data_IF_605115761745
#
_entry.id   IF_605115761745
#
_cell.length_a   1.000
_cell.length_b   1.000
_cell.length_c   1.000
_cell.angle_alpha   90.00
_cell.angle_beta   90.00
_cell.angle_gamma   90.00
#
_symmetry.space_group_name_H-M   'P 1'
#
loop_
_entity.id
_entity.type
_entity.pdbx_description
1 polymer ?
#
# COMPACT_ATOMS: atom_id res chain seq x y z
N UNK A 1 11.83 -56.27 -11.87
CA UNK A 1 12.01 -54.61 -12.44
C UNK A 1 11.41 -53.56 -11.32
N UNK A 2 12.50 -53.11 -10.48
CA UNK A 2 12.33 -52.00 -9.24
C UNK A 2 12.31 -50.57 -10.13
N UNK A 3 11.15 -49.99 -10.41
CA UNK A 3 11.21 -49.01 -11.15
C UNK A 3 11.43 -48.01 -10.12
N UNK A 4 13.01 -47.58 -9.35
CA UNK A 4 13.11 -46.11 -8.65
C UNK A 4 12.62 -45.54 -9.24
N UNK A 5 11.74 -44.57 -8.05
CA UNK A 5 11.59 -43.13 -8.71
C UNK A 5 12.36 -42.07 -8.76
N UNK A 6 13.30 -41.66 -9.64
CA UNK A 6 14.28 -40.93 -9.71
C UNK A 6 13.57 -39.88 -9.83
N UNK A 7 12.83 -39.01 -10.21
CA UNK A 7 12.43 -37.48 -10.30
C UNK A 7 11.56 -37.37 -9.06
N UNK A 8 12.65 -37.27 -7.87
CA UNK A 8 12.88 -35.90 -6.93
C UNK A 8 13.48 -35.00 -7.33
N UNK A 9 12.58 -34.10 -8.47
CA UNK A 9 13.24 -32.74 -8.85
C UNK A 9 12.81 -31.68 -7.90
N UNK A 10 13.80 -31.93 -7.35
CA UNK A 10 14.86 -30.84 -6.22
C UNK A 10 15.50 -29.52 -6.51
N UNK A 11 15.01 -28.81 -7.31
CA UNK A 11 15.47 -27.77 -8.48
C UNK A 11 15.38 -26.35 -7.75
N UNK A 12 14.81 -26.28 -6.66
CA UNK A 12 14.81 -25.21 -5.89
C UNK A 12 15.79 -25.25 -4.84
N UNK A 13 17.19 -24.96 -5.15
CA UNK A 13 18.16 -24.30 -3.68
C UNK A 13 18.10 -22.99 -3.46
N UNK A 14 16.42 -22.52 -2.80
CA UNK A 14 16.64 -21.45 -2.43
C UNK A 14 15.58 -21.33 -1.61
N UNK A 15 15.41 -20.88 -0.18
CA UNK A 15 15.24 -20.64 1.02
C UNK A 15 14.18 -19.15 0.54
N UNK A 16 13.53 -19.07 0.92
CA UNK A 16 12.44 -17.85 0.94
C UNK A 16 12.39 -17.47 2.42
N UNK A 17 13.14 -15.97 3.11
CA UNK A 17 12.98 -15.57 4.45
C UNK A 17 12.26 -14.62 4.56
N UNK A 18 12.12 -13.63 3.48
CA UNK A 18 11.04 -12.49 3.62
C UNK A 18 10.31 -12.59 2.38
N UNK A 19 9.22 -11.97 2.46
CA UNK A 19 7.99 -11.66 1.71
C UNK A 19 7.19 -10.23 1.56
N UNK A 20 7.03 -9.81 0.95
CA UNK A 20 6.62 -8.46 0.42
C UNK A 20 5.47 -8.66 -0.18
N UNK A 21 4.44 -7.36 -0.34
CA UNK A 21 3.06 -7.71 -1.06
C UNK A 21 3.34 -5.48 -1.53
N UNK A 22 3.45 -5.85 -3.03
CA UNK A 22 3.53 -4.21 -3.66
C UNK A 22 1.88 -4.39 -3.65
N UNK A 23 1.44 -2.71 -3.87
CA UNK A 23 0.11 -2.78 -4.51
C UNK A 23 -0.03 -1.23 -4.93
N UNK A 24 -0.86 -0.93 -5.98
CA UNK A 24 -1.36 0.71 -6.57
C UNK A 24 -2.79 0.65 -6.52
N UNK A 25 -2.97 2.27 -6.31
CA UNK A 25 -4.64 2.34 -6.39
C UNK A 25 -5.46 1.31 -5.65
N UNK A 26 -6.49 0.66 -6.20
CA UNK A 26 -7.57 -0.51 -5.96
C UNK A 26 -6.93 -1.36 -5.01
N UNK A 27 -6.08 -1.84 -5.72
CA UNK A 27 -4.86 -3.07 -5.05
C UNK A 27 -4.38 -2.39 -3.77
N UNK A 28 -4.35 -1.62 -3.43
CA UNK A 28 -3.44 -0.51 -2.46
C UNK A 28 -4.64 -0.70 -1.47
N UNK A 29 -5.85 -0.29 -1.58
CA UNK A 29 -6.85 -0.41 -0.32
C UNK A 29 -7.32 -1.65 -0.01
N UNK A 30 -7.00 -2.88 -1.05
CA UNK A 30 -6.81 -4.13 -0.69
C UNK A 30 -5.60 -5.04 0.67
N UNK A 31 -4.58 -4.34 -0.14
CA UNK A 31 -3.39 -4.65 0.88
C UNK A 31 -3.40 -3.74 2.35
N UNK A 32 -4.38 -2.55 2.62
CA UNK A 32 -5.01 -2.19 3.88
C UNK A 32 -5.44 -3.04 4.25
N UNK A 33 -6.81 -3.86 3.51
CA UNK A 33 -7.53 -5.00 3.89
C UNK A 33 -6.58 -6.46 4.51
N UNK A 34 -6.22 -6.64 3.88
CA UNK A 34 -4.78 -7.90 4.06
C UNK A 34 -4.03 -7.47 5.02
N UNK A 35 -3.35 -6.44 5.57
CA UNK A 35 -2.70 -6.39 7.09
C UNK A 35 -3.70 -6.21 8.28
N UNK A 36 -4.96 -5.71 8.10
CA UNK A 36 -5.85 -5.50 8.94
C UNK A 36 -6.20 -7.14 8.89
N UNK A 37 -6.57 -7.91 8.93
CA UNK A 37 -7.13 -9.33 8.39
C UNK A 37 -6.54 -10.32 9.05
N UNK A 38 -4.95 -10.14 8.08
CA UNK A 38 -4.30 -11.43 8.03
C UNK A 38 -2.69 -10.85 8.09
N UNK A 39 -2.15 -10.05 9.10
CA UNK A 39 -1.34 -9.16 9.17
C UNK A 39 0.29 -10.04 9.14
N UNK A 40 0.40 -11.60 8.97
CA UNK A 40 1.35 -12.80 9.08
C UNK A 40 1.50 -13.05 8.27
N UNK A 41 0.54 -12.75 6.61
CA UNK A 41 0.83 -13.37 5.38
C UNK A 41 2.22 -12.59 4.90
N UNK A 42 2.41 -11.23 5.19
CA UNK A 42 3.19 -10.87 4.47
C UNK A 42 4.36 -10.43 5.69
N UNK A 43 5.53 -10.38 5.78
CA UNK A 43 6.73 -9.14 6.72
C UNK A 43 7.00 -7.95 5.83
N UNK A 44 6.37 -7.20 4.69
CA UNK A 44 6.24 -5.97 3.96
C UNK A 44 4.93 -5.79 3.57
N UNK A 45 4.06 -4.74 4.09
CA UNK A 45 3.26 -4.50 3.15
C UNK A 45 3.25 -2.71 2.60
N UNK A 46 3.57 -2.78 1.26
CA UNK A 46 3.46 -1.87 0.29
C UNK A 46 2.51 -1.38 -0.28
N UNK A 47 2.02 0.00 0.13
CA UNK A 47 0.83 0.79 -0.68
C UNK A 47 1.11 1.71 -1.61
N UNK A 48 1.57 2.11 -2.36
CA UNK A 48 1.70 3.24 -3.16
C UNK A 48 -0.48 3.36 -3.71
N UNK A 49 -0.15 4.59 -3.39
CA UNK A 49 -2.00 5.04 -3.40
C UNK A 49 -3.14 4.20 -3.19
N UNK A 50 -3.08 4.62 -2.17
CA UNK A 50 -3.95 3.31 -1.68
C UNK A 50 -5.71 3.92 -1.96
N UNK A 51 -6.39 3.18 -2.77
CA UNK A 51 -7.67 4.40 -3.06
C UNK A 51 -8.82 4.06 -2.04
N UNK A 52 -8.10 4.81 -1.00
CA UNK A 52 -9.66 5.20 0.34
C UNK A 52 -10.62 5.38 0.53
N UNK A 53 -11.21 6.33 -0.82
CA UNK A 53 -12.33 6.54 -0.42
C UNK A 53 -13.71 5.83 -0.94
N UNK A 54 -13.56 4.53 -1.26
CA UNK A 54 -14.32 3.54 -1.65
C UNK A 54 -14.61 3.41 -0.60
N UNK A 55 -16.50 3.14 -1.23
CA UNK A 55 -17.50 2.62 -0.33
C UNK A 55 -18.13 3.45 1.26
N UNK A 56 -17.52 4.91 0.73
CA UNK A 56 -17.78 5.44 1.82
C UNK A 56 -16.90 5.84 3.03
N UNK A 57 -15.63 5.30 2.33
CA UNK A 57 -14.20 5.37 3.31
C UNK A 57 -14.63 4.26 4.40
N UNK A 58 -14.88 3.13 4.17
CA UNK A 58 -15.11 2.12 5.13
C UNK A 58 -14.10 1.90 5.82
N UNK A 59 -12.97 1.71 5.24
CA UNK A 59 -11.59 1.32 5.90
C UNK A 59 -11.53 2.26 7.09
N UNK A 60 -11.91 3.40 7.14
CA UNK A 60 -11.88 3.71 8.63
C UNK A 60 -13.31 3.36 9.44
N UNK A 61 -14.55 2.46 9.26
CA UNK A 61 -15.18 2.56 9.83
C UNK A 61 -14.71 1.42 11.12
N UNK A 62 -15.90 1.87 12.08
CA UNK A 62 -15.08 1.16 13.22
C UNK A 62 -15.23 -0.44 13.84
N UNK A 63 -15.58 -1.00 12.70
CA UNK A 63 -15.39 -2.50 12.72
C UNK A 63 -14.79 -3.32 11.51
N UNK A 64 -13.90 -2.12 11.55
CA UNK A 64 -12.59 -2.80 10.62
C UNK A 64 -11.06 -3.71 11.36
N UNK A 65 -11.03 -4.35 10.92
CA UNK A 65 -10.07 -5.17 11.51
C UNK A 65 -8.89 -4.65 12.13
N UNK A 66 -8.68 -3.55 11.50
CA UNK A 66 -7.60 -2.94 11.88
C UNK A 66 -7.46 -2.63 13.36
N UNK A 67 -8.87 -1.94 13.45
CA UNK A 67 -9.49 -1.01 15.01
C UNK A 67 -9.56 -1.92 16.18
N UNK A 68 -10.16 -2.96 15.79
CA UNK A 68 -10.68 -4.16 16.91
C UNK A 68 -9.76 -5.60 16.90
N UNK A 69 -9.19 -6.27 16.46
CA UNK A 69 -8.61 -7.06 16.65
C UNK A 69 -7.23 -7.02 17.62
N UNK A 70 -7.18 -8.12 18.51
CA UNK A 70 -5.80 -7.83 18.75
C UNK A 70 -4.56 -8.37 18.23
N UNK A 71 -3.42 -8.07 18.64
CA UNK A 71 -2.38 -8.51 18.39
C UNK A 71 -2.06 -9.77 18.59
N UNK A 72 -2.08 -10.88 17.18
CA UNK A 72 -1.55 -12.04 17.63
C UNK A 72 -0.35 -12.40 18.58
N UNK A 73 -0.25 -12.70 19.77
CA UNK A 73 0.45 -12.86 20.53
C UNK A 73 1.78 -14.00 19.61
N UNK A 74 3.51 -13.96 19.52
CA UNK A 74 4.27 -14.36 19.13
C UNK A 74 4.65 -14.29 17.80
N UNK A 75 3.74 -13.28 17.24
CA UNK A 75 3.91 -13.50 15.61
C UNK A 75 4.78 -12.10 15.17
N UNK A 76 5.60 -12.02 14.63
CA UNK A 76 6.90 -11.01 13.99
C UNK A 76 5.74 -9.95 13.21
N UNK A 77 5.77 -8.64 13.54
CA UNK A 77 4.69 -7.82 13.42
C UNK A 77 5.61 -6.89 12.30
N UNK A 78 4.36 -6.82 10.61
CA UNK A 78 4.66 -6.36 9.73
C UNK A 78 5.25 -4.93 9.51
N UNK A 79 6.33 -4.90 8.69
CA UNK A 79 6.65 -2.91 8.35
C UNK A 79 5.79 -2.91 7.45
N UNK A 80 5.26 -1.71 7.10
CA UNK A 80 4.42 -0.91 6.06
C UNK A 80 5.26 0.12 4.78
N UNK A 81 4.74 0.26 4.19
CA UNK A 81 5.00 1.70 3.51
C UNK A 81 3.69 1.86 3.11
N UNK A 82 3.47 3.48 3.00
CA UNK A 82 2.24 4.08 2.52
C UNK A 82 2.95 5.41 1.32
N UNK A 83 2.54 5.05 0.29
CA UNK A 83 3.27 6.08 -0.65
C UNK A 83 1.77 7.28 -0.98
N UNK A 84 2.15 8.58 -2.03
CA UNK A 84 1.49 9.06 -2.99
C UNK A 84 2.22 9.83 -3.64
N UNK A 85 1.35 10.26 -4.50
CA UNK A 85 1.89 11.85 -5.69
C UNK A 85 1.00 12.95 -5.32
N UNK A 86 1.96 13.92 -5.10
CA UNK A 86 1.34 15.36 -4.52
C UNK A 86 0.72 16.00 -5.14
N UNK A 87 0.25 15.32 -6.48
CA UNK A 87 -0.66 15.90 -7.75
C UNK A 87 -2.08 15.23 -7.74
N UNK A 88 -2.62 14.39 -6.71
CA UNK A 88 -3.32 13.32 -6.85
C UNK A 88 -4.27 14.37 -6.45
N UNK A 89 -4.13 15.30 -5.11
CA UNK A 89 -5.09 15.85 -4.72
C UNK A 89 -4.98 17.89 -5.31
N UNK A 90 -3.90 17.84 -5.45
CA UNK A 90 -3.19 18.91 -5.78
C UNK A 90 -2.73 19.71 -7.09
N UNK A 91 -3.25 18.92 -8.00
CA UNK A 91 -3.15 18.66 -9.06
C UNK A 91 -3.31 20.08 -9.63
N UNK A 92 -1.69 20.30 -11.16
CA UNK A 92 -1.31 21.43 -11.82
C UNK A 92 -2.34 21.75 -13.19
N UNK A 93 -2.71 22.83 -13.91
CA UNK A 93 -3.02 22.68 -14.81
C UNK A 93 -1.75 22.52 -15.95
N UNK A 94 -2.75 21.47 -16.85
CA UNK A 94 -1.37 21.13 -17.90
C UNK A 94 -1.56 21.90 -18.79
N UNK A 95 -0.57 21.92 -19.79
CA UNK A 95 0.02 22.74 -20.96
C UNK A 95 -1.13 23.20 -21.67
N UNK A 96 -2.05 22.61 -22.20
CA UNK A 96 -2.82 22.52 -23.22
C UNK A 96 -4.05 22.31 -23.00
N UNK A 97 -4.44 22.41 -21.21
CA UNK A 97 -5.90 22.41 -20.50
C UNK A 97 -6.47 24.02 -20.87
N UNK A 98 -7.92 23.72 -20.81
CA UNK A 98 -8.79 25.15 -20.99
C UNK A 98 -8.70 25.17 -19.35
N UNK A 99 -8.84 26.65 -19.16
CA UNK A 99 -9.07 26.78 -17.80
C UNK A 99 -10.52 25.85 -17.00
N UNK A 100 -11.49 25.91 -17.65
CA UNK A 100 -12.60 24.93 -17.32
C UNK A 100 -12.23 23.56 -17.32
N UNK A 101 -11.46 23.03 -18.09
CA UNK A 101 -11.23 21.43 -18.00
C UNK A 101 -10.53 21.49 -16.93
N UNK A 102 -9.13 22.51 -16.59
CA UNK A 102 -8.96 22.74 -15.54
C UNK A 102 -9.14 22.02 -14.38
N UNK A 103 -10.13 23.17 -14.21
CA UNK A 103 -10.96 23.11 -13.03
C UNK A 103 -11.99 22.04 -12.65
N UNK A 104 -12.65 21.47 -13.69
CA UNK A 104 -13.57 20.05 -13.37
C UNK A 104 -12.56 19.09 -12.99
N UNK A 105 -11.36 19.18 -13.90
CA UNK A 105 -10.80 18.00 -13.56
C UNK A 105 -10.02 17.95 -11.67
N UNK A 106 -9.67 19.50 -11.50
CA UNK A 106 -9.30 19.59 -10.24
C UNK A 106 -10.10 19.55 -8.93
N UNK A 107 -11.56 19.69 -8.99
CA UNK A 107 -12.45 19.29 -8.51
C UNK A 107 -12.70 18.00 -8.13
N UNK A 108 -12.77 17.14 -9.26
CA UNK A 108 -12.96 15.58 -9.42
C UNK A 108 -11.80 15.43 -8.60
N UNK A 109 -10.44 15.67 -8.83
CA UNK A 109 -9.50 14.96 -7.82
C UNK A 109 -9.30 15.16 -6.62
N UNK A 110 -9.86 16.72 -6.10
CA UNK A 110 -9.61 17.20 -4.78
C UNK A 110 -10.87 16.41 -4.45
N UNK A 111 -12.15 15.71 -4.74
CA UNK A 111 -13.02 15.44 -4.28
C UNK A 111 -13.09 13.57 -3.77
N UNK A 112 -11.62 13.05 -4.42
CA UNK A 112 -10.88 11.86 -3.97
C UNK A 112 -10.77 11.88 -2.38
N UNK A 113 -9.99 13.07 -2.14
CA UNK A 113 -9.55 13.04 -0.90
C UNK A 113 -8.28 12.09 -0.49
N UNK A 114 -7.40 12.25 -1.82
CA UNK A 114 -6.71 10.57 -1.67
C UNK A 114 -5.31 11.14 -0.59
N UNK A 115 -4.61 12.61 -0.38
CA UNK A 115 -3.83 12.76 0.22
C UNK A 115 -4.07 12.55 1.71
N UNK A 116 -5.34 13.73 1.96
CA UNK A 116 -6.00 13.62 3.16
C UNK A 116 -6.22 12.49 3.90
N UNK A 117 -6.83 11.31 2.80
CA UNK A 117 -6.83 10.17 3.63
C UNK A 117 -6.09 9.27 3.95
N UNK A 118 -4.91 9.41 3.54
CA UNK A 118 -3.99 8.53 3.26
C UNK A 118 -2.59 8.80 4.26
N UNK A 119 -2.86 10.33 4.70
CA UNK A 119 -2.34 11.19 6.19
C UNK A 119 -3.09 10.01 7.21
N UNK A 120 -4.68 10.27 7.13
CA UNK A 120 -5.12 9.92 8.47
C UNK A 120 -5.10 8.54 8.73
N UNK A 121 -4.79 7.41 7.63
CA UNK A 121 -4.76 6.36 7.57
C UNK A 121 -2.95 6.45 8.57
N UNK A 122 -2.36 6.66 7.96
CA UNK A 122 -1.00 6.61 8.55
C UNK A 122 -0.93 7.42 10.20
N UNK A 123 -1.56 8.00 10.28
CA UNK A 123 -1.76 8.66 11.65
C UNK A 123 -2.28 7.66 12.72
N UNK A 124 -3.50 7.01 12.17
CA UNK A 124 -4.46 5.96 12.99
C UNK A 124 -3.04 4.65 13.02
N UNK A 125 -2.52 4.40 11.97
CA UNK A 125 -1.20 3.17 12.37
C UNK A 125 -0.22 3.41 12.85
N UNK A 126 0.72 4.63 12.79
CA UNK A 126 2.12 4.88 13.29
C UNK A 126 1.54 5.12 14.81
N UNK A 127 0.40 4.81 15.50
CA UNK A 127 -0.10 5.14 16.95
C UNK A 127 -0.14 3.76 17.37
N UNK A 128 -0.57 2.27 16.70
CA UNK A 128 -0.92 1.11 16.94
C UNK A 128 0.54 0.62 16.76
N UNK A 129 1.12 -0.35 18.32
CA UNK A 129 2.28 -1.39 18.37
C UNK A 129 1.77 -2.77 17.65
N UNK A 130 1.26 -2.84 16.49
CA UNK A 130 0.66 -3.31 15.22
C UNK A 130 1.52 -3.70 14.12
N UNK A 131 2.20 -3.07 14.08
CA UNK A 131 3.47 -2.40 13.14
C UNK A 131 4.86 -2.34 13.69
N UNK A 132 5.48 -3.12 12.89
CA UNK A 132 6.94 -3.10 13.65
C UNK A 132 7.69 -1.60 13.18
N UNK A 133 7.59 -1.12 11.75
CA UNK A 133 7.56 0.08 11.35
C UNK A 133 6.52 0.46 10.34
N UNK A 134 6.22 1.89 9.89
CA UNK A 134 5.34 2.44 9.05
C UNK A 134 6.11 3.41 8.54
N UNK A 135 6.22 4.04 7.07
CA UNK A 135 6.57 4.72 6.58
C UNK A 135 5.73 5.57 5.76
N UNK A 136 5.48 6.74 5.52
CA UNK A 136 5.09 7.80 4.62
C UNK A 136 6.41 8.07 3.48
N UNK A 137 5.68 8.14 2.14
CA UNK A 137 6.04 9.28 1.02
C UNK A 137 5.71 9.43 0.48
N UNK A 138 5.79 11.05 0.08
CA UNK A 138 5.43 11.99 -0.96
C UNK A 138 6.16 11.86 -2.32
N UNK A 139 5.63 11.66 -3.22
CA UNK A 139 6.43 11.67 -4.32
C UNK A 139 5.53 13.66 -5.11
N UNK A 140 5.98 14.50 -4.61
CA UNK A 140 5.55 15.72 -5.22
C UNK A 140 5.14 16.28 -6.07
N UNK A 141 5.53 15.37 -7.31
CA UNK A 141 5.28 15.67 -8.68
C UNK A 141 4.95 14.93 -9.52
N UNK A 142 4.54 13.99 -9.11
CA UNK A 142 3.79 12.54 -9.51
C UNK A 142 2.16 12.54 -9.67
N UNK A 143 1.11 12.34 -10.54
CA UNK A 143 -0.08 12.07 -10.55
C UNK A 143 0.20 10.12 -10.65
N UNK A 144 -1.44 9.92 -10.21
CA UNK A 144 -1.71 8.22 -10.47
C UNK A 144 -0.82 7.36 -10.78
N UNK A 145 -0.90 7.85 -12.48
CA UNK A 145 0.55 6.38 -12.83
C UNK A 145 1.73 6.53 -12.49
N UNK A 146 1.93 7.97 -12.59
CA UNK A 146 3.76 7.92 -12.10
C UNK A 146 4.16 7.45 -11.06
N UNK A 147 3.27 7.85 -9.80
CA UNK A 147 3.58 7.24 -8.31
C UNK A 147 3.66 5.79 -8.66
N UNK A 148 2.66 4.86 -9.06
CA UNK A 148 2.61 3.44 -8.88
C UNK A 148 4.27 3.02 -9.99
N UNK A 149 5.02 4.04 -10.88
CA UNK A 149 6.20 3.17 -10.70
C UNK A 149 7.16 3.49 -9.97
N UNK A 150 7.21 5.25 -9.67
CA UNK A 150 8.57 5.65 -8.62
C UNK A 150 8.09 4.82 -7.08
N UNK A 151 7.06 4.50 -6.54
CA UNK A 151 6.65 3.94 -5.58
C UNK A 151 6.78 2.53 -5.81
N UNK A 152 7.25 1.81 -7.07
CA UNK A 152 7.76 0.82 -6.82
C UNK A 152 9.05 0.49 -7.03
N UNK A 153 10.10 1.29 -7.47
CA UNK A 153 10.79 1.16 -7.00
C UNK A 153 12.13 1.27 -5.78
N UNK A 154 11.23 2.71 -5.36
CA UNK A 154 12.08 2.60 -3.98
C UNK A 154 11.56 1.38 -3.27
N UNK A 155 10.15 1.05 -3.15
CA UNK A 155 9.42 0.15 -2.41
C UNK A 155 10.30 -0.89 -2.39
N UNK A 156 10.88 -1.31 -3.28
CA UNK A 156 11.68 -2.40 -3.29
C UNK A 156 13.12 -2.62 -2.64
N UNK A 157 13.49 -1.00 -2.33
CA UNK A 157 14.86 -0.99 -1.56
C UNK A 157 14.12 -0.66 -0.34
N UNK A 158 12.79 0.01 0.17
CA UNK A 158 12.10 -0.36 1.35
C UNK A 158 12.17 -1.56 2.02
N UNK A 159 11.74 -2.29 1.21
CA UNK A 159 11.52 -3.91 1.64
C UNK A 159 13.08 -4.78 1.70
N UNK A 160 14.26 -4.15 0.78
CA UNK A 160 15.00 -4.88 1.48
C UNK A 160 15.81 -4.47 2.18
N UNK A 161 15.55 -3.03 3.19
CA UNK A 161 16.18 -2.92 4.48
C UNK A 161 15.39 -3.32 5.27
N UNK A 162 14.56 -3.82 5.45
CA UNK A 162 13.75 -4.66 6.25
C UNK A 162 13.32 -5.69 6.69
#
# INVERSE_FOLDING_TARGET
MNWTSQYADNTVNTTFNRDSLYSHSFAGESTVCMLSTKPHLFNVYLSALPYLIWNDEYIFGPNIPLKTEPQPNGMTKPARQLSFGGYEEHSQKRRTETLEAYGTRRAFLRSLKTETLILELYNELQSRARLRHIKLHEYPFSYHVAVGGNALADEIDCFLDW
#
